data_IF_086964780906
#
_entry.id   IF_086964780906
#
_cell.length_a   1.000
_cell.length_b   1.000
_cell.length_c   1.000
_cell.angle_alpha   90.00
_cell.angle_beta   90.00
_cell.angle_gamma   90.00
#
_symmetry.space_group_name_H-M   'P 1'
#
loop_
_entity.id
_entity.type
_entity.pdbx_description
1 polymer ?
#
# COMPACT_ATOMS: atom_id res chain seq x y z
N UNK A 1 -12.46 -18.26 10.24
CA UNK A 1 -12.44 -17.16 9.35
C UNK A 1 -13.86 -15.94 8.59
N UNK A 2 -13.82 -14.57 9.81
CA UNK A 2 -14.95 -14.68 9.48
C UNK A 2 -15.32 -13.64 7.99
N UNK A 3 -15.85 -14.35 7.20
CA UNK A 3 -16.57 -12.79 6.19
C UNK A 3 -16.57 -11.80 6.40
N UNK A 4 -15.84 -11.02 5.69
CA UNK A 4 -16.28 -9.50 5.57
C UNK A 4 -17.83 -9.75 5.49
N UNK A 5 -18.57 -8.94 6.33
CA UNK A 5 -19.87 -8.59 6.52
C UNK A 5 -20.41 -7.39 4.56
N UNK A 6 -21.31 -7.58 3.85
CA UNK A 6 -21.55 -7.12 2.82
C UNK A 6 -21.33 -5.95 3.36
N UNK A 7 -22.12 -5.19 3.89
CA UNK A 7 -22.17 -3.16 4.42
C UNK A 7 -20.70 -2.90 5.08
N UNK A 8 -19.79 -3.99 5.40
CA UNK A 8 -17.81 -3.22 5.71
C UNK A 8 -17.74 -3.03 4.53
N UNK A 9 -17.67 -3.91 3.47
CA UNK A 9 -17.24 -3.77 2.07
C UNK A 9 -17.59 -2.59 1.30
N UNK A 10 -19.05 -2.49 1.45
CA UNK A 10 -19.52 -1.08 0.72
C UNK A 10 -19.10 -0.21 1.74
N UNK A 11 -18.74 0.23 2.90
CA UNK A 11 -17.95 1.17 3.79
C UNK A 11 -16.93 1.30 3.50
N UNK A 12 -15.49 0.57 2.99
CA UNK A 12 -14.54 0.71 2.82
C UNK A 12 -15.04 0.97 1.23
N UNK A 13 -15.85 0.84 0.01
CA UNK A 13 -15.91 1.60 -1.15
C UNK A 13 -16.27 2.62 -1.07
N UNK A 14 -17.11 3.06 -0.10
CA UNK A 14 -18.15 4.49 -0.01
C UNK A 14 -17.00 5.82 0.38
N UNK A 15 -15.77 5.70 0.68
CA UNK A 15 -14.91 6.58 0.40
C UNK A 15 -13.91 6.42 -0.87
N UNK A 16 -13.92 7.22 -1.55
CA UNK A 16 -12.94 7.08 -2.86
C UNK A 16 -11.43 7.32 -2.34
N UNK A 17 -10.92 6.09 -2.25
CA UNK A 17 -9.04 6.69 -2.04
C UNK A 17 -9.08 7.19 -2.87
N UNK A 18 -7.87 8.00 -2.69
CA UNK A 18 -7.21 9.07 -3.75
C UNK A 18 -6.78 8.53 -4.54
N UNK A 19 -6.61 8.10 -5.55
CA UNK A 19 -5.98 7.90 -6.77
C UNK A 19 -4.11 8.62 -6.53
N UNK A 20 -3.49 7.84 -6.43
CA UNK A 20 -1.98 8.45 -6.69
C UNK A 20 -0.91 7.85 -7.46
N UNK A 21 -0.75 8.70 -8.43
CA UNK A 21 -0.50 7.90 -10.08
C UNK A 21 1.29 8.51 -9.29
N UNK A 22 2.25 7.44 -10.06
CA UNK A 22 4.28 7.57 -9.61
C UNK A 22 4.45 7.24 -10.58
N UNK A 23 5.42 7.71 -11.19
CA UNK A 23 6.32 7.30 -11.96
C UNK A 23 7.26 6.02 -11.74
N UNK A 24 8.06 5.54 -12.17
CA UNK A 24 9.02 4.87 -11.98
C UNK A 24 10.19 5.72 -11.39
N UNK A 25 10.53 4.99 -10.31
CA UNK A 25 11.67 5.32 -9.55
C UNK A 25 11.37 6.57 -8.56
N UNK A 26 9.91 7.32 -8.49
CA UNK A 26 9.42 8.10 -7.14
C UNK A 26 9.55 6.83 -6.00
N UNK A 27 9.70 7.79 -5.08
CA UNK A 27 9.50 6.79 -3.90
C UNK A 27 8.02 7.01 -3.49
N UNK A 28 7.28 6.60 -2.66
CA UNK A 28 5.94 6.48 -2.04
C UNK A 28 6.26 6.79 -0.85
N UNK A 29 6.74 6.90 0.07
CA UNK A 29 7.52 7.01 1.22
C UNK A 29 9.13 6.82 1.62
N UNK A 30 10.04 7.44 2.75
CA UNK A 30 10.94 6.98 2.97
C UNK A 30 10.95 6.89 4.52
N UNK A 31 12.15 5.71 5.52
CA UNK A 31 12.13 5.57 6.20
C UNK A 31 12.07 6.17 7.72
N UNK A 32 11.14 6.71 8.33
CA UNK A 32 11.28 8.01 9.08
C UNK A 32 10.11 8.38 8.89
N UNK A 33 9.40 8.22 7.51
CA UNK A 33 8.18 9.18 7.66
C UNK A 33 6.77 8.93 8.26
N UNK A 34 6.24 9.86 8.85
CA UNK A 34 4.60 9.55 9.46
C UNK A 34 3.81 8.69 8.70
N UNK A 35 3.83 7.24 9.58
CA UNK A 35 2.49 6.40 8.75
C UNK A 35 1.58 6.36 8.86
N UNK A 36 0.85 7.53 7.98
CA UNK A 36 -0.37 8.07 7.93
C UNK A 36 -1.45 7.27 7.03
N UNK A 37 -1.11 6.43 6.32
CA UNK A 37 -1.35 5.76 4.95
C UNK A 37 -0.95 4.74 5.20
N UNK A 38 -1.94 3.62 4.52
CA UNK A 38 -2.07 2.37 3.94
C UNK A 38 -2.16 2.60 2.43
N UNK A 39 -1.28 1.89 1.57
CA UNK A 39 -1.81 2.09 -0.19
C UNK A 39 -1.77 0.59 -0.08
N UNK A 40 -2.77 0.59 -1.47
CA UNK A 40 -2.58 -0.28 -2.27
C UNK A 40 -2.43 -0.51 -3.88
N UNK A 41 -1.77 -1.74 -4.13
CA UNK A 41 -1.29 -1.44 -5.35
C UNK A 41 -2.23 -1.79 -6.09
N UNK A 42 -2.80 -0.83 -7.06
CA UNK A 42 -3.58 -0.99 -7.93
C UNK A 42 -3.28 -1.38 -10.00
N UNK A 43 -2.30 -0.54 -9.96
CA UNK A 43 -1.68 -1.03 -11.32
C UNK A 43 -0.04 -1.09 -10.91
N UNK A 44 1.19 -1.71 -11.55
CA UNK A 44 2.66 -1.33 -11.73
C UNK A 44 3.55 -2.02 -10.22
N UNK A 45 4.57 -1.72 -10.05
CA UNK A 45 4.79 -2.65 -8.81
C UNK A 45 5.65 -1.60 -8.01
N UNK A 46 5.79 -2.06 -7.05
CA UNK A 46 6.66 -0.90 -5.78
C UNK A 46 7.81 -1.86 -5.06
N UNK A 47 9.26 -1.79 -5.25
CA UNK A 47 10.04 -1.90 -4.51
C UNK A 47 10.55 -1.41 -3.32
N UNK A 48 10.49 -2.29 -2.40
CA UNK A 48 11.08 -2.07 -0.86
C UNK A 48 12.54 -1.96 -0.53
N UNK A 49 13.07 -0.78 -0.11
CA UNK A 49 14.01 -0.86 -0.60
C UNK A 49 14.95 -0.61 0.80
N UNK A 50 15.91 -1.26 1.33
CA UNK A 50 16.64 -0.98 2.90
C UNK A 50 18.15 -0.69 2.65
N UNK A 51 18.72 0.21 3.14
CA UNK A 51 20.15 0.19 2.90
C UNK A 51 20.67 -0.05 2.04
N UNK A 52 20.04 1.04 0.55
CA UNK A 52 20.18 0.49 -1.06
C UNK A 52 20.01 -0.39 -1.48
N UNK A 53 19.20 -1.75 -0.76
CA UNK A 53 19.38 -2.89 -1.17
C UNK A 53 17.73 -3.40 -1.44
N UNK A 54 17.47 -3.94 -2.65
CA UNK A 54 16.00 -4.28 -2.80
C UNK A 54 15.48 -5.40 -2.15
N UNK A 55 14.96 -5.71 -0.86
CA UNK A 55 14.71 -6.77 -0.57
C UNK A 55 12.96 -7.17 -0.72
N UNK A 56 12.16 -6.40 -1.17
CA UNK A 56 10.99 -7.33 -1.54
C UNK A 56 10.45 -6.27 -2.67
N UNK A 57 9.44 -7.03 -3.52
CA UNK A 57 8.65 -6.32 -5.01
C UNK A 57 7.47 -6.90 -4.35
N UNK A 58 6.51 -5.72 -4.44
CA UNK A 58 5.16 -5.95 -4.18
C UNK A 58 4.48 -6.02 -5.60
N UNK A 59 3.19 -6.89 -5.58
CA UNK A 59 2.39 -6.59 -7.18
C UNK A 59 1.64 -6.15 -6.82
N UNK A 60 0.26 -5.45 -8.10
CA UNK A 60 -0.68 -5.71 -7.90
C UNK A 60 -1.87 -6.27 -7.08
N UNK A 61 -2.35 -5.44 -6.09
CA UNK A 61 -3.24 -5.98 -4.69
C UNK A 61 -2.62 -6.41 -3.69
N UNK A 62 -1.27 -6.04 -3.63
CA UNK A 62 -0.81 -6.05 -2.17
C UNK A 62 -1.00 -4.92 -1.79
N UNK A 63 -1.06 -4.61 -0.33
CA UNK A 63 -1.30 -3.86 0.63
C UNK A 63 0.32 -3.26 1.69
N UNK A 64 0.53 -2.21 1.46
CA UNK A 64 1.66 -1.58 2.46
C UNK A 64 1.54 -0.42 3.39
N UNK A 65 2.56 -0.01 4.20
CA UNK A 65 2.19 1.00 4.72
C UNK A 65 1.81 1.14 6.12
N UNK A 66 1.01 -0.19 6.60
CA UNK A 66 0.32 -0.80 7.46
C UNK A 66 1.94 -1.17 8.07
N UNK A 67 1.77 -0.32 9.60
CA UNK A 67 2.53 0.02 10.66
C UNK A 67 3.40 -1.36 11.42
N UNK A 68 2.59 -2.56 11.06
CA UNK A 68 2.69 -4.03 11.23
C UNK A 68 3.15 -5.05 9.78
N UNK A 69 4.20 -5.61 9.54
CA UNK A 69 3.74 -6.77 9.34
C UNK A 69 4.90 -7.71 9.43
N UNK A 70 4.33 -8.83 10.70
CA UNK A 70 4.86 -9.78 11.52
C UNK A 70 5.84 -10.62 10.36
#
# INVERSE_FOLDING_TARGET
>A
MTMLEPAHTVEIFQKQPDLRTLKAGDAVYHEGDTADYMYGIIEGEVEMVKHGKVYETLKPGAVFGVGLIL
#
